data_IF_937155303674
#
_entry.id   IF_937155303674
#
_cell.length_a   1.000
_cell.length_b   1.000
_cell.length_c   1.000
_cell.angle_alpha   90.00
_cell.angle_beta   90.00
_cell.angle_gamma   90.00
#
_symmetry.space_group_name_H-M   'P 1'
#
loop_
_entity.id
_entity.type
_entity.pdbx_description
1 polymer ?
#
# COMPACT_ATOMS: atom_id res chain seq x y z
N UNK A 1 -24.10 21.53 -25.98
CA UNK A 1 -23.95 21.78 -24.59
C UNK A 1 -23.87 20.43 -23.65
N UNK A 2 -24.29 19.37 -24.57
CA UNK A 2 -24.33 18.06 -23.46
C UNK A 2 -22.61 17.49 -23.57
N UNK A 3 -21.96 17.81 -24.15
CA UNK A 3 -20.25 17.53 -24.62
C UNK A 3 -19.06 18.08 -23.72
N UNK A 4 -19.12 19.36 -22.93
CA UNK A 4 -18.50 20.12 -22.68
C UNK A 4 -18.95 19.33 -20.77
N UNK A 5 -19.81 19.12 -20.59
CA UNK A 5 -20.39 18.45 -19.52
C UNK A 5 -19.66 17.09 -19.33
N UNK A 6 -19.86 16.33 -19.51
CA UNK A 6 -19.31 14.67 -19.97
C UNK A 6 -17.63 15.09 -19.43
N UNK A 7 -16.79 15.74 -20.51
CA UNK A 7 -15.30 16.15 -20.24
C UNK A 7 -15.31 16.96 -18.89
N UNK A 8 -16.11 17.73 -18.43
CA UNK A 8 -15.40 18.28 -17.04
C UNK A 8 -15.60 16.89 -15.71
N UNK A 9 -16.99 16.14 -16.24
CA UNK A 9 -16.69 15.37 -15.35
C UNK A 9 -15.46 14.28 -15.38
N UNK A 10 -15.58 13.77 -16.48
CA UNK A 10 -14.33 12.93 -16.47
C UNK A 10 -12.90 13.50 -16.21
N UNK A 11 -12.58 14.86 -16.29
CA UNK A 11 -11.80 15.87 -15.67
C UNK A 11 -11.80 15.42 -14.10
N UNK A 12 -13.09 15.47 -13.43
CA UNK A 12 -13.09 15.71 -11.88
C UNK A 12 -12.51 14.23 -11.44
N UNK A 13 -13.55 13.15 -11.88
CA UNK A 13 -13.35 11.93 -11.84
C UNK A 13 -11.83 11.50 -11.85
N UNK A 14 -10.91 11.89 -12.89
CA UNK A 14 -9.23 11.72 -13.09
C UNK A 14 -8.72 12.10 -11.92
N UNK A 15 -8.84 13.73 -11.44
CA UNK A 15 -8.15 14.17 -10.59
C UNK A 15 -8.59 13.11 -9.17
N UNK A 16 -9.99 13.53 -9.00
CA UNK A 16 -9.99 12.23 -7.56
C UNK A 16 -9.24 10.66 -7.56
N UNK A 17 -9.23 10.21 -8.70
CA UNK A 17 -8.52 8.65 -8.77
C UNK A 17 -7.08 8.89 -8.85
N UNK A 18 -6.14 10.55 -8.99
CA UNK A 18 -4.77 10.37 -8.86
C UNK A 18 -4.93 10.93 -7.38
N UNK A 19 -5.42 11.14 -6.62
CA UNK A 19 -5.91 11.27 -5.10
C UNK A 19 -5.75 10.05 -4.22
N UNK A 20 -5.57 9.01 -4.67
CA UNK A 20 -6.10 8.20 -3.93
C UNK A 20 -4.93 7.77 -3.36
N UNK A 21 -4.53 7.78 -2.21
CA UNK A 21 -3.51 6.77 -1.07
C UNK A 21 -3.30 5.61 -1.46
N UNK A 22 -1.55 5.32 -1.88
CA UNK A 22 -0.77 4.24 -2.71
C UNK A 22 -0.04 3.87 -1.17
N UNK A 23 -0.32 2.18 -1.17
CA UNK A 23 0.72 1.52 0.04
C UNK A 23 1.48 0.61 -1.07
N UNK A 24 2.74 0.64 -0.65
CA UNK A 24 3.53 -0.54 -1.81
C UNK A 24 4.54 -1.18 -0.42
N UNK A 25 4.62 -2.75 -0.57
CA UNK A 25 4.76 -3.52 0.13
C UNK A 25 6.42 -3.94 -0.45
N UNK A 26 7.69 -2.77 0.35
CA UNK A 26 8.82 -2.47 -0.29
C UNK A 26 9.87 -3.67 0.61
N UNK A 27 9.55 -3.54 2.02
CA UNK A 27 9.94 -4.30 2.89
C UNK A 27 9.34 -5.55 2.95
N UNK A 28 9.71 -6.87 3.97
CA UNK A 28 8.74 -7.69 4.61
C UNK A 28 7.96 -6.88 5.54
N UNK A 29 7.16 -7.35 6.20
CA UNK A 29 6.27 -6.70 7.01
C UNK A 29 6.46 -5.57 7.59
N UNK A 30 6.34 -4.71 6.33
CA UNK A 30 5.84 -3.05 6.29
C UNK A 30 6.27 -2.41 5.01
N UNK A 31 4.82 -1.66 5.02
CA UNK A 31 4.31 -1.25 3.82
C UNK A 31 4.37 0.57 3.92
N UNK A 32 5.36 1.01 3.11
CA UNK A 32 5.39 2.34 2.40
C UNK A 32 4.04 2.89 2.05
N UNK A 33 3.28 4.12 2.56
CA UNK A 33 2.06 4.81 2.03
C UNK A 33 2.81 5.75 1.68
N UNK A 34 2.46 6.45 1.05
CA UNK A 34 2.24 7.81 -0.02
C UNK A 34 0.79 8.21 0.14
N UNK A 35 0.60 9.37 0.62
CA UNK A 35 -0.47 9.90 0.76
C UNK A 35 -0.49 11.06 -0.45
N UNK A 36 -1.75 11.68 -0.85
CA UNK A 36 -2.12 12.91 -1.70
C UNK A 36 -1.54 13.80 -0.88
N UNK A 37 -1.33 14.24 0.16
CA UNK A 37 -1.00 15.26 0.63
C UNK A 37 0.62 15.06 0.57
N UNK A 38 1.16 14.05 0.22
CA UNK A 38 2.54 13.97 -0.20
C UNK A 38 3.55 14.12 0.58
N UNK A 39 2.53 13.24 2.15
CA UNK A 39 3.29 12.44 2.91
C UNK A 39 3.60 11.10 2.87
N UNK A 40 4.76 10.92 3.50
CA UNK A 40 5.14 9.27 3.42
C UNK A 40 5.01 8.65 4.66
N UNK A 41 4.50 7.60 5.09
CA UNK A 41 4.73 7.00 6.35
C UNK A 41 4.66 5.35 6.09
N UNK A 42 5.81 5.15 7.37
CA UNK A 42 6.23 3.25 7.14
C UNK A 42 5.53 3.09 8.09
N UNK A 43 4.44 1.89 7.68
CA UNK A 43 3.11 1.01 8.47
C UNK A 43 3.85 0.29 8.78
N UNK A 44 3.85 -0.84 9.94
CA UNK A 44 3.86 -2.25 10.28
C UNK A 44 3.02 -3.18 9.21
N UNK A 45 3.09 -4.32 9.11
CA UNK A 45 1.83 -5.44 8.46
C UNK A 45 1.38 -5.72 9.63
N UNK A 46 0.32 -6.18 9.65
CA UNK A 46 -0.30 -7.03 10.42
C UNK A 46 0.34 -8.19 11.12
N UNK A 47 0.75 -8.44 12.82
CA UNK A 47 1.01 -9.49 12.75
C UNK A 47 0.23 -10.50 12.95
N UNK A 48 1.01 -11.49 12.20
CA UNK A 48 0.40 -13.03 11.31
C UNK A 48 0.87 -12.67 9.89
N UNK A 49 1.00 -11.76 9.64
CA UNK A 49 0.85 -11.31 7.75
C UNK A 49 1.70 -12.80 7.65
N UNK A 50 1.71 -13.52 6.61
CA UNK A 50 2.66 -14.58 5.69
C UNK A 50 3.47 -13.31 5.12
N UNK A 51 5.07 -13.87 5.48
CA UNK A 51 6.04 -13.08 4.66
C UNK A 51 7.20 -14.18 4.24
N UNK A 52 8.00 -13.81 3.77
CA UNK A 52 8.92 -14.78 2.87
C UNK A 52 10.79 -14.01 3.53
N UNK A 53 11.33 -15.06 4.49
CA UNK A 53 12.53 -15.01 4.68
C UNK A 53 13.71 -14.89 3.34
N UNK A 54 14.70 -14.29 3.91
CA UNK A 54 16.23 -14.64 2.91
C UNK A 54 16.07 -16.30 2.87
N UNK A 55 16.14 -16.95 1.46
CA UNK A 55 16.64 -18.32 1.07
C UNK A 55 15.39 -18.79 0.97
N UNK A 56 13.74 -18.14 0.93
CA UNK A 56 12.47 -18.37 0.53
C UNK A 56 11.70 -19.21 1.57
N UNK A 57 11.93 -18.69 2.47
CA UNK A 57 11.90 -20.04 3.87
C UNK A 57 10.60 -19.21 4.04
N UNK A 58 9.48 -19.63 4.48
CA UNK A 58 8.26 -18.99 5.10
C UNK A 58 8.15 -18.60 6.62
N UNK A 59 7.60 -17.33 6.65
CA UNK A 59 7.64 -16.55 8.23
C UNK A 59 6.10 -15.89 8.24
N UNK A 60 6.00 -15.43 9.41
CA UNK A 60 5.02 -14.40 9.84
C UNK A 60 5.51 -13.20 9.94
N UNK A 61 4.96 -11.94 9.96
CA UNK A 61 5.20 -10.51 10.82
C UNK A 61 5.15 -10.77 12.41
N UNK A 62 5.61 -9.85 13.05
CA UNK A 62 5.55 -10.05 14.11
C UNK A 62 6.30 -8.66 14.64
N UNK A 63 5.95 -8.02 14.98
CA UNK A 63 6.51 -6.41 15.38
C UNK A 63 7.18 -5.81 14.28
N UNK A 64 6.81 -5.95 13.03
CA UNK A 64 7.29 -5.55 11.60
C UNK A 64 8.64 -6.20 11.25
N UNK A 65 8.86 -7.46 11.84
CA UNK A 65 10.04 -7.98 11.11
C UNK A 65 8.99 -9.44 11.03
N UNK A 66 10.18 -10.10 9.74
CA UNK A 66 9.49 -11.30 9.25
C UNK A 66 10.47 -12.39 10.19
N UNK A 67 9.76 -12.90 11.02
CA UNK A 67 10.06 -13.78 11.94
C UNK A 67 9.56 -15.31 11.07
N UNK A 68 10.48 -16.39 12.04
CA UNK A 68 10.44 -17.81 11.96
C UNK A 68 8.49 -18.24 12.14
N UNK A 69 8.00 -19.02 11.28
CA UNK A 69 7.04 -19.75 11.69
C UNK A 69 7.07 -20.90 12.51
N UNK A 70 6.72 -20.52 14.08
CA UNK A 70 7.06 -21.54 15.36
C UNK A 70 6.03 -22.44 14.77
N UNK A 71 5.94 -23.42 14.50
CA UNK A 71 4.99 -24.79 14.17
C UNK A 71 4.75 -24.87 15.74
#
# INVERSE_FOLDING_TARGET
MRSSFIFCLLAMYFIASANADYCSGVVPCRVFCYYYNGSTELKQEKNGTPCKRPGGLEGKCKDGQCEKKNE
#
